data_IF_744750130469
#
_entry.id   IF_744750130469
#
_cell.length_a   1.000
_cell.length_b   1.000
_cell.length_c   1.000
_cell.angle_alpha   90.00
_cell.angle_beta   90.00
_cell.angle_gamma   90.00
#
_symmetry.space_group_name_H-M   'P 1'
#
loop_
_entity.id
_entity.type
_entity.pdbx_description
1 polymer ?
#
# COMPACT_ATOMS: atom_id res chain seq x y z
N UNK A 1 10.72 -10.77 15.43
CA UNK A 1 10.02 -11.27 14.23
C UNK A 1 8.77 -10.72 13.74
N UNK A 2 9.85 -10.61 12.18
CA UNK A 2 8.62 -9.44 11.31
C UNK A 2 7.68 -9.80 10.68
N UNK A 3 6.46 -9.36 11.00
CA UNK A 3 5.14 -9.95 10.20
C UNK A 3 4.18 -9.30 9.50
N UNK A 4 4.35 -9.80 8.53
CA UNK A 4 3.44 -8.73 6.80
C UNK A 4 2.01 -9.02 7.25
N UNK A 5 1.16 -7.87 6.63
CA UNK A 5 -0.37 -7.99 6.87
C UNK A 5 -0.93 -8.67 5.24
N UNK A 6 -1.31 -9.51 5.91
CA UNK A 6 -2.13 -10.67 4.26
C UNK A 6 -2.95 -9.64 3.41
N UNK A 7 -3.56 -8.27 3.87
CA UNK A 7 -4.57 -7.71 3.51
C UNK A 7 -3.91 -6.46 2.38
N UNK A 8 -3.19 -6.13 3.12
CA UNK A 8 -1.95 -5.25 1.96
C UNK A 8 -1.88 -5.08 0.58
N UNK A 9 -2.10 -4.05 0.31
CA UNK A 9 -2.12 -3.93 -1.38
C UNK A 9 -0.63 -3.74 -2.00
N UNK A 10 0.03 -4.00 -3.01
CA UNK A 10 1.77 -4.06 -3.60
C UNK A 10 1.60 -3.40 -4.10
N UNK A 11 2.77 -2.06 -3.79
CA UNK A 11 3.47 -1.14 -5.40
C UNK A 11 4.29 -2.03 -6.07
N UNK A 12 3.98 -1.48 -7.32
CA UNK A 12 5.01 -2.42 -8.55
C UNK A 12 5.40 -1.19 -8.74
N UNK A 13 6.77 -2.17 -9.87
CA UNK A 13 7.47 -0.56 -10.32
C UNK A 13 6.76 0.36 -11.56
N UNK A 14 5.58 0.44 -12.26
CA UNK A 14 4.91 0.64 -13.02
C UNK A 14 4.00 1.80 -12.27
N UNK A 15 3.84 1.16 -10.81
CA UNK A 15 3.22 2.45 -10.51
C UNK A 15 3.75 3.45 -10.08
N UNK A 16 5.28 3.30 -9.81
CA UNK A 16 6.26 4.19 -10.17
C UNK A 16 6.33 5.09 -11.04
N UNK A 17 6.47 4.47 -12.53
CA UNK A 17 6.51 5.28 -13.48
C UNK A 17 5.37 6.10 -13.66
N UNK A 18 4.34 5.27 -13.28
CA UNK A 18 3.00 6.50 -13.49
C UNK A 18 2.95 7.29 -12.61
N UNK A 19 3.36 7.19 -11.56
CA UNK A 19 3.68 8.49 -10.96
C UNK A 19 4.33 9.48 -11.20
N UNK A 20 5.22 9.25 -11.93
CA UNK A 20 6.08 10.37 -12.37
C UNK A 20 6.07 10.57 -13.52
N UNK A 21 4.80 9.87 -14.58
CA UNK A 21 4.36 10.64 -15.55
C UNK A 21 3.29 11.30 -14.83
N UNK A 22 2.46 11.07 -14.13
CA UNK A 22 1.57 12.00 -13.62
C UNK A 22 2.17 13.26 -13.46
N UNK A 23 3.40 13.67 -12.58
CA UNK A 23 4.08 14.61 -12.18
C UNK A 23 4.43 15.36 -13.64
N UNK A 24 4.57 14.76 -14.56
CA UNK A 24 5.72 15.29 -15.67
C UNK A 24 4.18 15.83 -16.18
N UNK A 25 2.79 15.19 -16.62
CA UNK A 25 1.90 15.99 -16.94
C UNK A 25 1.20 17.02 -16.31
N UNK A 26 1.67 17.64 -14.98
CA UNK A 26 1.05 18.55 -14.49
C UNK A 26 2.14 19.83 -14.34
N UNK A 27 3.43 19.55 -15.10
CA UNK A 27 4.19 21.05 -15.25
C UNK A 27 4.62 21.95 -13.92
N UNK A 28 3.86 23.06 -14.13
CA UNK A 28 3.82 24.26 -13.07
C UNK A 28 3.02 23.82 -12.26
N UNK A 29 2.21 23.06 -12.08
CA UNK A 29 0.95 22.27 -10.94
C UNK A 29 1.62 21.11 -10.56
N UNK A 30 3.27 20.57 -10.42
CA UNK A 30 3.46 19.65 -9.93
C UNK A 30 3.00 19.72 -7.89
N UNK A 31 3.07 18.16 -7.56
CA UNK A 31 2.21 18.39 -6.02
C UNK A 31 3.53 17.81 -5.66
N UNK A 32 4.95 17.63 -6.34
CA UNK A 32 6.17 17.66 -5.51
C UNK A 32 5.79 15.62 -4.71
N UNK A 33 5.48 15.20 -5.99
CA UNK A 33 5.32 13.39 -5.13
C UNK A 33 6.96 12.65 -4.93
N UNK A 34 6.68 12.06 -4.07
CA UNK A 34 7.50 11.01 -3.98
C UNK A 34 8.05 10.23 -5.03
N UNK A 35 7.51 10.05 -5.98
CA UNK A 35 7.61 9.15 -7.07
C UNK A 35 7.47 7.80 -7.00
N UNK A 36 6.88 7.56 -5.91
CA UNK A 36 7.49 5.90 -4.97
C UNK A 36 5.82 5.34 -5.38
N UNK A 37 5.31 5.34 -6.26
CA UNK A 37 3.83 4.62 -6.75
C UNK A 37 2.75 4.83 -6.08
N UNK A 38 2.98 5.50 -4.48
CA UNK A 38 2.10 5.42 -3.11
C UNK A 38 0.33 5.86 -4.05
N UNK A 39 0.46 7.15 -4.62
CA UNK A 39 -0.69 7.73 -5.20
C UNK A 39 -1.22 6.79 -6.21
N UNK A 40 -0.85 6.12 -7.72
CA UNK A 40 -1.16 4.92 -8.33
C UNK A 40 -1.78 3.58 -7.62
N UNK A 41 -1.17 3.47 -6.41
CA UNK A 41 -1.38 2.18 -5.74
C UNK A 41 -2.65 2.70 -5.32
N UNK A 42 -2.58 3.65 -4.16
CA UNK A 42 -4.35 3.88 -3.90
C UNK A 42 -5.40 4.05 -4.52
N UNK A 43 -5.24 4.68 -5.86
CA UNK A 43 -5.96 4.75 -6.94
C UNK A 43 -6.45 2.79 -7.43
N UNK A 44 -5.77 2.34 -7.47
CA UNK A 44 -5.67 0.67 -7.79
C UNK A 44 -6.63 0.14 -6.89
N UNK A 45 -6.23 0.46 -5.49
CA UNK A 45 -6.91 -0.15 -4.54
C UNK A 45 -8.81 0.20 -4.44
N UNK A 46 -8.80 1.65 -4.80
CA UNK A 46 -10.37 2.46 -4.64
C UNK A 46 -11.04 2.05 -5.39
N UNK A 47 -10.25 1.58 -7.17
CA UNK A 47 -11.03 0.92 -8.06
C UNK A 47 -10.88 -0.23 -7.99
N UNK A 48 -10.14 -1.07 -6.90
CA UNK A 48 -10.95 -2.65 -6.66
C UNK A 48 -9.74 -3.16 -7.54
N UNK A 49 -8.92 -2.85 -8.34
CA UNK A 49 -8.10 -3.26 -9.53
C UNK A 49 -6.73 -3.52 -8.68
N UNK A 50 -6.34 -2.89 -7.40
CA UNK A 50 -5.63 -3.39 -7.05
C UNK A 50 -5.31 -4.82 -6.62
N UNK A 51 -3.77 -4.85 -6.29
CA UNK A 51 -3.26 -6.29 -6.42
C UNK A 51 -3.11 -6.44 -5.09
N UNK A 52 -3.62 -7.68 -3.61
CA UNK A 52 -2.88 -7.41 -2.57
C UNK A 52 -1.99 -8.65 -2.33
N UNK A 53 -1.53 -8.43 -1.13
CA UNK A 53 -0.53 -9.80 -0.61
C UNK A 53 -1.14 -11.27 -0.56
N UNK A 54 -2.45 -11.51 -0.49
CA UNK A 54 -2.97 -12.14 -0.90
C UNK A 54 -2.94 -12.82 -2.00
N UNK A 55 -3.15 -12.40 -2.80
CA UNK A 55 -3.58 -12.70 -4.13
C UNK A 55 -1.78 -13.42 -4.70
N UNK A 56 -0.83 -12.55 -4.01
CA UNK A 56 0.67 -12.83 -4.71
C UNK A 56 0.96 -13.94 -3.64
N UNK A 57 0.92 -14.74 -2.22
CA UNK A 57 0.75 -15.42 -1.73
C UNK A 57 -0.47 -17.06 -2.29
N UNK A 58 -1.65 -16.57 -2.81
CA UNK A 58 -2.20 -17.39 -3.29
C UNK A 58 -1.65 -18.38 -4.64
N UNK A 59 -2.75 -18.34 -5.90
CA UNK A 59 -2.42 -19.55 -7.12
C UNK A 59 -1.63 -17.96 -7.77
N UNK A 60 -0.75 -18.57 -8.05
CA UNK A 60 0.17 -17.61 -8.70
C UNK A 60 0.19 -17.02 -10.56
N UNK A 61 -0.94 -18.33 -10.57
CA UNK A 61 -1.71 -18.29 -12.47
C UNK A 61 -2.64 -16.77 -12.19
N UNK A 62 -3.25 -16.82 -11.19
CA UNK A 62 -4.39 -15.86 -10.76
C UNK A 62 -3.83 -14.37 -10.84
N UNK A 63 -2.38 -14.39 -9.73
CA UNK A 63 -1.66 -13.45 -9.58
C UNK A 63 -1.28 -12.73 -11.09
N UNK A 64 -0.37 -13.68 -12.10
CA UNK A 64 -0.11 -13.35 -13.42
C UNK A 64 -0.93 -12.85 -14.13
N UNK A 65 -2.33 -13.41 -13.99
CA UNK A 65 -3.70 -12.89 -15.09
C UNK A 65 -3.55 -11.25 -14.14
N UNK A 66 -4.29 -11.21 -13.00
CA UNK A 66 -4.35 -9.92 -12.39
C UNK A 66 -3.28 -9.07 -12.98
N UNK A 67 -1.92 -9.38 -12.77
CA UNK A 67 -1.05 -8.15 -13.32
C UNK A 67 -0.81 -8.04 -14.12
N UNK A 68 -0.92 -8.65 -15.66
CA UNK A 68 -1.17 -8.50 -16.86
C UNK A 68 -2.21 -7.28 -17.10
N UNK A 69 -3.56 -7.64 -16.83
CA UNK A 69 -4.96 -6.74 -16.68
C UNK A 69 -4.54 -5.38 -16.08
N UNK A 70 -3.80 -5.58 -14.73
CA UNK A 70 -3.95 -4.30 -14.20
C UNK A 70 -2.42 -3.64 -15.00
N UNK A 71 -1.62 -4.24 -15.45
CA UNK A 71 -0.70 -3.79 -16.45
C UNK A 71 -0.85 -2.94 -17.57
N UNK A 72 -1.98 -3.64 -18.08
CA UNK A 72 -2.84 -2.76 -19.55
C UNK A 72 -3.29 -1.71 -19.18
N UNK A 73 -4.26 -2.33 -18.17
CA UNK A 73 -5.21 -1.03 -17.49
C UNK A 73 -4.01 0.14 -17.15
N UNK A 74 -3.33 0.13 -16.85
CA UNK A 74 -2.25 1.44 -16.72
C UNK A 74 -1.72 1.79 -18.26
N UNK A 75 -1.46 1.05 -18.87
CA UNK A 75 -0.60 0.78 -20.56
C UNK A 75 -1.62 1.87 -21.61
N UNK A 76 -3.09 1.46 -21.41
CA UNK A 76 -4.05 2.34 -22.08
C UNK A 76 -4.00 4.06 -21.70
N UNK A 77 -3.94 4.50 -20.51
CA UNK A 77 -4.37 5.71 -19.77
C UNK A 77 -2.94 6.68 -20.43
N UNK A 78 -1.22 5.17 -20.10
CA UNK A 78 -0.03 5.94 -20.16
C UNK A 78 0.21 5.20 -21.08
N UNK A 79 0.52 5.96 -22.31
CA UNK A 79 1.16 4.74 -23.22
C UNK A 79 2.90 4.64 -23.69
N UNK A 80 3.42 5.45 -22.64
CA UNK A 80 4.72 6.02 -22.73
C UNK A 80 5.20 4.87 -21.50
N UNK A 81 4.34 3.91 -20.70
CA UNK A 81 4.57 3.20 -19.92
C UNK A 81 5.73 1.94 -20.22
N UNK A 82 6.67 1.70 -19.53
CA UNK A 82 7.76 1.35 -20.02
C UNK A 82 7.68 -0.54 -18.81
N UNK A 83 8.47 -1.62 -19.87
CA UNK A 83 8.03 -2.29 -18.97
C UNK A 83 7.62 -3.90 -19.45
N UNK A 84 8.37 -4.66 -18.95
CA UNK A 84 8.14 -5.90 -19.73
C UNK A 84 7.59 -6.91 -18.20
N UNK A 85 6.21 -6.90 -18.11
CA UNK A 85 5.44 -7.41 -17.13
C UNK A 85 5.28 -8.98 -17.27
N UNK A 86 6.02 -10.05 -18.04
CA UNK A 86 6.14 -11.43 -17.55
C UNK A 86 7.72 -11.53 -17.32
N UNK A 87 8.70 -10.97 -17.34
CA UNK A 87 10.17 -10.81 -16.68
C UNK A 87 9.56 -10.16 -15.13
N UNK A 88 8.60 -8.83 -14.85
CA UNK A 88 8.21 -8.52 -13.56
C UNK A 88 7.51 -10.14 -12.83
N UNK A 89 6.31 -10.77 -13.58
CA UNK A 89 6.02 -11.32 -12.49
C UNK A 89 6.93 -12.22 -12.57
N UNK A 90 7.84 -12.81 -12.88
CA UNK A 90 8.79 -14.14 -12.49
C UNK A 90 9.54 -13.63 -11.27
N UNK A 91 9.69 -12.63 -11.47
CA UNK A 91 11.07 -11.80 -10.45
C UNK A 91 9.71 -12.19 -9.06
N UNK A 92 8.63 -11.48 -9.05
CA UNK A 92 7.81 -11.70 -8.16
C UNK A 92 7.36 -13.24 -7.62
N UNK A 93 7.79 -14.30 -8.17
CA UNK A 93 7.74 -15.94 -7.40
C UNK A 93 8.63 -15.61 -6.81
N UNK A 94 9.57 -15.62 -6.77
CA UNK A 94 10.68 -15.73 -5.75
C UNK A 94 10.28 -14.75 -4.59
N UNK A 95 9.87 -13.42 -4.58
CA UNK A 95 9.73 -12.66 -3.62
C UNK A 95 8.10 -13.38 -2.86
N UNK A 96 7.34 -14.14 -3.46
CA UNK A 96 6.43 -14.60 -2.93
C UNK A 96 6.75 -15.67 -2.17
N UNK A 97 7.57 -16.43 -1.96
CA UNK A 97 8.35 -17.42 -1.08
C UNK A 97 9.41 -17.04 -0.30
N UNK A 98 9.78 -15.98 -0.41
CA UNK A 98 10.46 -14.90 0.89
C UNK A 98 9.34 -14.50 2.08
N UNK A 99 8.29 -13.67 1.46
CA UNK A 99 6.79 -12.97 1.92
C UNK A 99 6.35 -14.29 2.61
N UNK A 100 6.29 -15.49 2.11
CA UNK A 100 5.64 -16.93 2.69
C UNK A 100 5.32 -16.73 4.42
N UNK A 101 6.54 -17.27 4.90
CA UNK A 101 6.63 -17.40 6.05
C UNK A 101 6.61 -15.90 6.94
N UNK A 102 6.76 -14.87 6.61
CA UNK A 102 6.28 -13.57 7.14
C UNK A 102 4.87 -13.04 7.47
N UNK A 103 3.93 -13.53 6.32
CA UNK A 103 3.17 -12.98 6.23
C UNK A 103 1.59 -13.83 6.71
N UNK A 104 0.89 -13.39 7.71
CA UNK A 104 0.09 -13.81 9.03
C UNK A 104 -1.49 -12.61 8.49
N UNK A 105 -2.60 -13.09 9.15
CA UNK A 105 -3.36 -12.85 9.30
C UNK A 105 -3.45 -12.20 10.32
N UNK A 106 -3.19 -10.87 10.25
CA UNK A 106 -2.61 -10.03 11.61
C UNK A 106 -3.80 -9.34 12.17
N UNK A 107 -5.34 -9.14 11.77
CA UNK A 107 -6.10 -8.73 11.96
C UNK A 107 -6.48 -10.14 13.58
N UNK A 108 -6.47 -11.23 13.32
CA UNK A 108 -6.61 -12.28 14.57
C UNK A 108 -5.30 -12.04 15.08
N UNK A 109 -4.15 -11.73 14.38
CA UNK A 109 -2.85 -12.17 15.76
C UNK A 109 -3.21 -10.68 16.32
N UNK A 110 -3.17 -9.55 15.98
CA UNK A 110 -3.66 -8.05 16.87
C UNK A 110 -4.27 -8.41 17.83
N UNK A 111 -5.63 -8.98 17.15
CA UNK A 111 -7.00 -9.06 18.53
C UNK A 111 -6.64 -9.91 19.66
N UNK A 112 -6.28 -11.25 19.19
CA UNK A 112 -5.54 -12.23 19.92
C UNK A 112 -4.70 -11.98 20.87
N UNK A 113 -3.43 -10.60 20.71
CA UNK A 113 -2.56 -9.80 21.53
C UNK A 113 -3.17 -8.79 22.52
N UNK A 114 -4.25 -8.36 21.62
CA UNK A 114 -5.25 -7.05 23.02
C UNK A 114 -6.10 -8.04 23.48
N UNK A 115 -6.75 -9.14 23.72
CA UNK A 115 -7.77 -9.40 24.43
C UNK A 115 -7.01 -10.50 25.50
N UNK A 116 -5.68 -10.68 25.16
CA UNK A 116 -4.81 -11.14 26.10
C UNK A 116 -3.97 -10.78 26.74
N UNK A 117 -4.22 -9.29 26.74
CA UNK A 117 -3.19 -7.94 27.69
C UNK A 117 -2.37 -8.45 28.16
N UNK A 118 -1.37 -9.43 28.00
CA UNK A 118 -0.07 -9.33 28.11
C UNK A 118 0.97 -8.78 27.52
N UNK A 119 0.10 -8.38 25.90
CA UNK A 119 1.31 -7.14 25.30
C UNK A 119 0.82 -6.07 25.04
N UNK A 120 1.77 -5.36 25.08
CA UNK A 120 1.87 -3.75 24.68
C UNK A 120 1.77 -3.69 23.20
N UNK A 121 1.18 -3.00 22.49
CA UNK A 121 0.76 -2.57 21.20
C UNK A 121 1.34 -1.16 21.20
N UNK A 122 2.39 -1.40 20.62
CA UNK A 122 2.84 0.26 19.94
C UNK A 122 2.63 0.66 18.40
N UNK A 123 2.16 1.64 18.13
CA UNK A 123 1.41 1.86 16.91
C UNK A 123 2.24 3.11 16.11
N UNK A 124 3.33 3.39 15.03
CA UNK A 124 3.87 4.28 14.36
C UNK A 124 3.28 5.02 13.17
N UNK A 125 3.02 6.10 13.72
CA UNK A 125 1.74 6.82 12.73
C UNK A 125 2.83 6.93 11.67
N UNK A 126 2.53 6.55 10.30
CA UNK A 126 3.08 7.10 9.25
C UNK A 126 2.54 8.86 8.80
N UNK A 127 3.89 9.56 8.24
CA UNK A 127 3.57 10.90 7.87
C UNK A 127 3.09 12.08 9.22
N UNK A 128 2.76 13.10 9.02
CA UNK A 128 2.04 14.03 9.60
C UNK A 128 0.85 14.25 9.48
N UNK A 129 -0.29 14.35 10.30
CA UNK A 129 -1.81 14.97 10.20
C UNK A 129 -1.55 15.76 9.28
N UNK A 130 -1.25 16.99 9.19
CA UNK A 130 -1.19 17.63 8.24
C UNK A 130 -0.84 17.69 6.63
N UNK A 131 -0.28 16.31 6.45
CA UNK A 131 -0.47 15.32 4.83
C UNK A 131 -1.65 14.38 4.79
N UNK A 132 -3.07 14.33 5.44
CA UNK A 132 -4.14 13.44 5.52
C UNK A 132 -4.64 13.83 4.43
N UNK A 133 -5.11 12.87 3.72
CA UNK A 133 -5.82 12.71 2.23
C UNK A 133 -7.22 14.03 2.67
N UNK A 134 -8.00 13.62 3.77
CA UNK A 134 -9.41 13.87 4.06
C UNK A 134 -9.43 15.58 5.10
N UNK A 135 -7.94 15.38 5.80
CA UNK A 135 -7.98 16.77 7.15
C UNK A 135 -6.91 17.44 6.46
N UNK A 136 -5.83 17.10 5.68
CA UNK A 136 -4.51 17.82 4.95
C UNK A 136 -4.90 19.42 4.76
N UNK A 137 -3.60 20.26 4.67
CA UNK A 137 -3.75 21.34 3.58
C UNK A 137 -4.20 20.68 2.19
N UNK A 138 -4.82 21.56 1.59
CA UNK A 138 -5.59 21.50 0.50
C UNK A 138 -4.27 20.90 -1.03
N UNK A 139 -3.35 21.20 -0.85
CA UNK A 139 -1.99 21.43 -1.84
C UNK A 139 -1.15 20.44 -1.85
N UNK A 140 -0.92 19.70 -0.68
CA UNK A 140 0.27 19.02 0.02
C UNK A 140 -0.32 17.21 0.53
N UNK A 141 -1.38 17.43 0.52
CA UNK A 141 -2.29 15.94 0.81
C UNK A 141 -1.07 14.36 0.49
N UNK A 142 -0.99 13.47 0.90
CA UNK A 142 -0.41 12.65 0.80
C UNK A 142 -1.94 11.45 0.60
N UNK A 143 -1.61 10.35 -0.13
CA UNK A 143 -2.57 9.79 -0.92
C UNK A 143 -2.91 8.48 0.50
N UNK A 144 -3.02 8.59 1.96
CA UNK A 144 -2.88 7.87 2.74
C UNK A 144 -3.60 8.54 4.28
N UNK A 145 -4.57 8.22 4.89
CA UNK A 145 -5.26 8.78 6.30
C UNK A 145 -4.06 8.53 7.06
N UNK A 146 -3.59 9.68 7.50
CA UNK A 146 -2.64 9.82 9.05
C UNK A 146 -3.54 10.04 10.29
N UNK A 147 -2.98 9.48 11.13
CA UNK A 147 -3.70 9.63 12.74
C UNK A 147 -4.69 8.41 13.32
N UNK A 148 -4.77 8.57 14.53
CA UNK A 148 -5.66 7.43 15.55
C UNK A 148 -6.69 6.43 14.57
N UNK A 149 -7.78 7.17 14.25
CA UNK A 149 -8.89 6.39 13.88
C UNK A 149 -8.16 5.78 12.74
N UNK A 150 -7.36 6.49 11.38
CA UNK A 150 -7.05 5.76 10.44
C UNK A 150 -5.87 4.33 10.99
N UNK A 151 -5.07 4.55 12.12
CA UNK A 151 -4.41 3.08 12.46
C UNK A 151 -5.56 1.79 12.88
N UNK A 152 -6.72 2.70 13.61
CA UNK A 152 -8.13 1.67 14.62
C UNK A 152 -8.35 1.02 13.06
N UNK A 153 -8.76 1.52 11.91
CA UNK A 153 -9.61 1.03 10.78
C UNK A 153 -8.95 0.12 10.14
N UNK A 154 -7.14 0.45 10.19
CA UNK A 154 -6.58 -0.70 9.44
C UNK A 154 -5.98 -1.76 10.26
N UNK A 155 -6.04 -1.27 11.93
CA UNK A 155 -6.32 -2.65 12.82
C UNK A 155 -7.04 -3.35 12.76
N UNK A 156 -8.61 -2.95 12.42
CA UNK A 156 -9.71 -2.99 12.66
C UNK A 156 -9.50 -3.43 14.50
N UNK A 157 -9.38 -2.56 15.03
CA UNK A 157 -9.30 -1.91 16.86
C UNK A 157 -10.33 -1.21 17.07
N UNK A 158 -10.36 -1.14 18.15
CA UNK A 158 -11.00 0.56 18.74
C UNK A 158 -10.18 1.35 18.75
N UNK A 159 -10.20 2.48 18.73
CA UNK A 159 -9.24 3.39 19.06
C UNK A 159 -8.94 3.51 20.72
N UNK A 160 -9.46 3.23 21.69
CA UNK A 160 -9.20 3.02 22.70
C UNK A 160 -8.12 2.47 23.43
N UNK A 161 -7.81 0.77 22.69
CA UNK A 161 -6.72 0.09 22.77
C UNK A 161 -5.57 0.08 21.93
N UNK A 162 -5.30 1.58 21.18
CA UNK A 162 -4.14 1.82 20.67
C UNK A 162 -3.03 3.03 21.09
N UNK A 163 -1.73 2.73 21.47
CA UNK A 163 -1.01 3.96 21.58
C UNK A 163 -0.01 4.38 20.44
N UNK A 164 -0.18 5.69 20.42
CA UNK A 164 0.15 6.07 18.58
C UNK A 164 1.37 7.10 19.20
N UNK A 165 2.66 7.13 18.34
CA UNK A 165 3.67 7.70 18.80
C UNK A 165 3.33 8.63 17.02
N UNK A 166 3.40 9.70 17.07
CA UNK A 166 3.72 10.22 15.83
C UNK A 166 5.06 10.12 15.74
N UNK A 167 6.08 10.24 14.49
CA UNK A 167 7.19 10.77 13.96
C UNK A 167 7.33 11.85 13.41
N UNK A 168 7.77 12.60 14.56
CA UNK A 168 8.58 14.41 14.34
C UNK A 168 9.56 13.88 13.07
N UNK A 169 9.33 14.62 12.05
CA UNK A 169 10.22 14.61 11.31
C UNK A 169 11.25 15.99 11.43
#
# INVERSE_FOLDING_TARGET
MLKCLFFLVVVFDFHKQTDGLIERGRGNRSLGTTKKGIGPTYSSKATRNGIRMIDLLGDFSIFAEKMRNLYSYYKLTFPDLEGDIDKTIEQFKELAEYFRPMTIDTISYLNDAIVDGSKKILVEGANATMLDIDFGSSRLHRYSDTGEFAAALKMSTTPEQIFLREQTI
#
